data_IF_404469133145
#
_entry.id   IF_404469133145
#
_cell.length_a   1.000
_cell.length_b   1.000
_cell.length_c   1.000
_cell.angle_alpha   90.00
_cell.angle_beta   90.00
_cell.angle_gamma   90.00
#
_symmetry.space_group_name_H-M   'P 1'
#
loop_
_entity.id
_entity.type
_entity.pdbx_description
1 polymer ?
#
# COMPACT_ATOMS: atom_id res chain seq x y z
N UNK A 1 12.07 9.06 20.20
CA UNK A 1 11.90 8.63 18.92
C UNK A 1 10.73 10.11 18.41
N UNK A 2 11.49 10.60 17.07
CA UNK A 2 10.40 11.32 16.24
C UNK A 2 9.53 10.79 16.06
N UNK A 3 7.90 10.96 15.66
CA UNK A 3 6.76 10.51 15.49
C UNK A 3 6.90 10.49 14.07
N UNK A 4 7.87 11.21 13.35
CA UNK A 4 7.42 10.74 11.79
C UNK A 4 9.20 10.97 11.43
N UNK A 5 9.82 10.16 10.53
CA UNK A 5 11.18 9.78 9.86
C UNK A 5 10.85 10.28 8.50
N UNK A 6 11.58 10.67 8.04
CA UNK A 6 11.44 11.19 6.61
C UNK A 6 13.18 10.25 6.31
N UNK A 7 12.89 9.77 4.83
CA UNK A 7 14.39 9.83 4.38
C UNK A 7 14.38 10.10 3.35
N UNK A 8 14.85 10.84 2.58
CA UNK A 8 14.83 11.17 1.19
C UNK A 8 15.96 10.48 1.00
N UNK A 9 15.25 9.68 -0.63
CA UNK A 9 15.83 8.67 -1.15
C UNK A 9 16.53 9.37 -2.55
N UNK A 10 16.09 9.67 -3.50
CA UNK A 10 16.40 10.53 -4.63
C UNK A 10 15.37 11.67 -5.40
N UNK A 11 15.93 12.42 -5.74
CA UNK A 11 15.57 13.55 -6.09
C UNK A 11 16.80 13.88 -7.38
N UNK A 12 15.62 13.98 -8.19
CA UNK A 12 16.19 14.21 -9.50
C UNK A 12 15.20 15.49 -10.54
N UNK A 13 15.25 15.82 -11.44
CA UNK A 13 14.69 16.75 -11.98
C UNK A 13 13.20 16.58 -12.46
N UNK A 14 13.17 14.99 -12.94
CA UNK A 14 12.32 14.36 -13.48
C UNK A 14 11.26 13.97 -12.22
N UNK A 15 11.96 13.57 -10.34
CA UNK A 15 11.37 12.98 -9.42
C UNK A 15 11.96 12.87 -8.25
N UNK A 16 11.26 13.01 -7.23
CA UNK A 16 11.74 12.86 -5.65
C UNK A 16 11.22 11.75 -5.55
N UNK A 17 11.81 10.64 -4.74
CA UNK A 17 11.34 9.74 -3.97
C UNK A 17 11.68 9.82 -2.35
N UNK A 18 10.80 9.61 -1.14
CA UNK A 18 10.87 9.60 0.24
C UNK A 18 10.79 8.29 0.49
N UNK A 19 11.25 8.25 1.50
CA UNK A 19 10.76 6.53 2.66
C UNK A 19 10.08 7.32 3.89
N UNK A 20 8.98 7.37 3.80
CA UNK A 20 8.72 8.16 5.59
C UNK A 20 8.08 6.47 6.46
N UNK A 21 8.78 7.00 7.22
CA UNK A 21 8.16 5.63 8.50
C UNK A 21 7.27 7.07 9.56
N UNK A 22 6.33 6.21 10.02
CA UNK A 22 5.38 6.91 10.99
C UNK A 22 5.34 6.04 12.18
N UNK A 23 5.62 6.47 13.69
CA UNK A 23 5.53 5.77 14.90
C UNK A 23 3.84 5.58 15.34
N UNK A 24 3.10 5.97 14.51
CA UNK A 24 1.41 5.66 14.38
C UNK A 24 1.16 5.57 16.31
N UNK A 25 1.37 6.87 16.66
CA UNK A 25 1.17 7.18 18.15
C UNK A 25 -0.61 7.73 18.26
N UNK A 26 -0.79 8.61 17.63
CA UNK A 26 -2.00 8.95 17.78
C UNK A 26 -2.89 8.24 17.06
N UNK A 27 -3.92 7.79 18.22
CA UNK A 27 -5.09 7.02 17.42
C UNK A 27 -6.34 7.91 16.97
N UNK A 28 -6.52 9.43 17.56
CA UNK A 28 -7.42 10.37 16.99
C UNK A 28 -6.40 10.93 16.03
N UNK A 29 -7.91 11.78 15.44
CA UNK A 29 -7.27 12.37 14.11
C UNK A 29 -6.74 13.69 14.37
N UNK A 30 -5.47 13.44 13.36
CA UNK A 30 -4.33 14.31 13.87
C UNK A 30 -5.02 16.17 13.29
N UNK A 31 -3.59 16.81 13.35
CA UNK A 31 -3.82 18.30 12.64
C UNK A 31 -4.18 17.91 11.08
N UNK A 32 -4.84 18.97 10.51
CA UNK A 32 -5.32 19.26 9.80
C UNK A 32 -3.54 19.56 8.63
N UNK A 33 -3.83 19.03 7.80
CA UNK A 33 -2.21 18.95 6.84
C UNK A 33 -2.70 19.32 4.95
N UNK A 34 -1.25 19.68 4.40
CA UNK A 34 -1.67 20.22 2.99
C UNK A 34 -0.20 19.79 2.15
N UNK A 35 -0.45 19.17 1.21
CA UNK A 35 0.81 19.57 0.32
C UNK A 35 0.48 20.40 -0.82
N UNK A 36 1.79 20.79 -0.94
CA UNK A 36 2.36 21.87 -2.18
C UNK A 36 2.11 21.01 -4.04
N UNK A 37 2.57 19.83 -3.77
CA UNK A 37 2.76 19.16 -4.89
C UNK A 37 1.59 17.75 -4.88
N UNK A 38 1.37 17.36 -6.16
CA UNK A 38 0.79 16.15 -6.15
C UNK A 38 1.67 14.75 -5.94
N UNK A 39 0.82 13.53 -5.05
CA UNK A 39 2.17 12.63 -4.49
C UNK A 39 1.23 11.78 -4.78
N UNK A 40 1.99 11.03 -4.79
CA UNK A 40 1.98 9.10 -4.85
C UNK A 40 2.00 8.32 -3.73
N UNK A 41 1.20 7.74 -2.93
CA UNK A 41 2.01 7.55 -1.56
C UNK A 41 2.12 5.96 -1.47
N UNK A 42 2.77 5.06 -1.51
CA UNK A 42 2.94 3.42 -1.63
C UNK A 42 3.02 2.90 0.09
N UNK A 43 2.09 2.54 0.54
CA UNK A 43 2.03 2.49 2.09
C UNK A 43 2.77 0.77 1.59
N UNK A 44 3.48 0.56 2.84
CA UNK A 44 4.45 -0.90 2.39
C UNK A 44 4.52 -1.86 4.08
N UNK A 45 4.49 -0.94 5.11
CA UNK A 45 3.74 -1.63 6.04
C UNK A 45 3.14 -0.71 7.04
N UNK A 46 2.21 -1.71 7.75
CA UNK A 46 1.46 -0.82 8.81
C UNK A 46 0.19 -0.57 8.09
N UNK A 47 -0.71 0.75 8.99
CA UNK A 47 -1.84 1.02 8.16
C UNK A 47 -2.41 2.19 8.64
N UNK A 48 -3.30 3.37 8.01
CA UNK A 48 -3.46 3.82 8.55
C UNK A 48 -4.56 5.05 8.05
N UNK A 49 -5.33 5.96 8.34
CA UNK A 49 -6.58 6.11 7.85
C UNK A 49 -6.13 7.96 7.40
N UNK A 50 -6.84 7.84 5.82
CA UNK A 50 -6.45 9.26 5.39
C UNK A 50 -8.37 9.93 5.74
N UNK A 51 -8.53 10.95 5.83
CA UNK A 51 -9.72 11.28 6.25
C UNK A 51 -9.37 12.96 4.75
N UNK A 52 -10.69 13.24 4.46
CA UNK A 52 -10.76 14.10 3.66
C UNK A 52 -12.30 14.45 3.34
N UNK A 53 -12.73 15.57 4.27
CA UNK A 53 -14.01 16.09 4.48
C UNK A 53 -14.94 15.44 5.23
N UNK A 54 -15.32 14.41 4.70
CA UNK A 54 -16.67 13.62 5.55
C UNK A 54 -16.01 12.12 4.51
N UNK A 55 -14.85 12.27 3.95
CA UNK A 55 -14.77 10.86 3.31
C UNK A 55 -13.32 10.63 3.86
N UNK A 56 -13.73 9.38 3.66
CA UNK A 56 -12.09 8.24 4.40
C UNK A 56 -11.31 7.46 3.67
N UNK A 57 -10.38 7.14 3.30
CA UNK A 57 -9.33 5.88 2.97
C UNK A 57 -8.30 5.24 3.85
N UNK A 58 -8.85 3.78 4.57
CA UNK A 58 -7.79 3.23 4.70
C UNK A 58 -6.73 2.93 3.65
N UNK A 59 -5.26 3.75 4.15
CA UNK A 59 -4.13 3.00 3.28
C UNK A 59 -3.14 2.05 3.84
N UNK A 60 -3.16 0.67 3.08
CA UNK A 60 -2.19 -0.25 3.44
C UNK A 60 -2.06 -0.71 2.29
N UNK A 61 -1.09 -1.97 2.39
CA UNK A 61 -0.02 -2.06 1.31
C UNK A 61 -0.98 -2.91 -0.18
N UNK A 62 -2.09 -2.89 -0.06
CA UNK A 62 -2.59 -2.99 -1.26
C UNK A 62 -3.45 -2.22 -2.16
N UNK A 63 -2.59 -0.82 -1.80
CA UNK A 63 -3.12 0.70 -2.13
C UNK A 63 -1.97 1.59 -2.98
N UNK A 64 -2.09 2.26 -3.72
CA UNK A 64 -1.67 3.60 -3.81
C UNK A 64 -2.63 4.47 -3.47
N UNK A 65 -2.23 5.93 -2.85
CA UNK A 65 -3.58 6.83 -2.39
C UNK A 65 -2.54 8.01 -3.25
N UNK A 66 -3.72 9.15 -3.13
CA UNK A 66 -3.61 10.47 -4.37
C UNK A 66 -3.47 11.31 -3.62
N UNK A 67 -2.43 12.43 -3.08
CA UNK A 67 -2.51 13.75 -2.43
C UNK A 67 -2.27 14.39 -3.62
N UNK A 68 -3.38 14.92 -3.30
CA UNK A 68 -3.62 16.67 -4.76
C UNK A 68 -2.75 17.57 -4.06
N UNK A 69 -2.32 18.23 -4.82
CA UNK A 69 -1.87 19.69 -4.19
C UNK A 69 -3.11 20.78 -3.60
N UNK A 70 -2.42 20.95 -2.93
CA UNK A 70 -3.25 22.18 -1.98
C UNK A 70 -4.19 21.59 -1.25
N UNK A 71 -4.84 20.32 -0.89
CA UNK A 71 -5.86 19.72 -0.69
C UNK A 71 -5.61 19.64 0.88
N UNK A 72 -6.23 20.09 1.54
CA UNK A 72 -6.60 19.56 3.25
C UNK A 72 -6.75 18.43 3.46
N UNK A 73 -6.13 17.51 4.29
CA UNK A 73 -6.70 16.23 4.69
C UNK A 73 -5.93 16.31 6.17
N UNK A 74 -6.53 14.99 6.90
CA UNK A 74 -6.09 14.37 8.21
C UNK A 74 -5.54 13.01 8.09
N UNK A 75 -5.13 12.86 9.43
CA UNK A 75 -4.76 11.39 9.26
C UNK A 75 -4.95 11.11 10.64
N UNK A 76 -5.42 9.46 10.75
CA UNK A 76 -4.92 8.62 12.33
C UNK A 76 -4.92 7.34 12.08
N UNK A 77 -4.07 6.55 13.35
CA UNK A 77 -3.67 5.76 13.38
C UNK A 77 -4.28 4.65 14.36
N UNK A 78 -5.54 4.14 13.71
CA UNK A 78 -6.41 3.65 14.85
C UNK A 78 -5.73 1.98 14.97
N UNK A 79 -4.75 2.00 14.67
CA UNK A 79 -4.09 0.65 14.80
C UNK A 79 -2.56 0.47 15.10
N UNK A 80 -2.39 0.01 16.33
CA UNK A 80 -0.95 0.09 16.91
C UNK A 80 0.35 -0.24 16.10
N UNK A 81 1.26 0.29 16.02
CA UNK A 81 2.84 -0.42 15.06
C UNK A 81 3.22 0.38 13.95
N UNK A 82 2.28 1.52 13.96
CA UNK A 82 2.88 2.81 13.00
C UNK A 82 2.70 2.22 11.41
N UNK A 83 3.32 2.47 10.52
CA UNK A 83 3.03 2.96 8.97
C UNK A 83 4.69 3.34 8.37
N UNK A 84 4.26 2.98 7.03
CA UNK A 84 5.81 3.34 6.30
C UNK A 84 5.27 3.04 4.60
N UNK A 85 5.70 4.45 4.37
CA UNK A 85 5.34 4.67 2.52
C UNK A 85 6.36 5.19 1.96
N UNK A 86 6.36 4.34 0.72
CA UNK A 86 6.98 5.09 -0.41
C UNK A 86 6.46 6.13 -0.80
N UNK A 87 6.84 7.69 -1.11
CA UNK A 87 6.53 8.44 -1.18
C UNK A 87 7.32 9.32 -2.74
N UNK A 88 6.32 9.17 -3.96
CA UNK A 88 6.96 9.65 -4.85
C UNK A 88 6.30 10.73 -5.41
N UNK A 89 7.06 11.95 -5.67
CA UNK A 89 6.71 13.36 -6.20
C UNK A 89 7.11 13.51 -7.43
N UNK A 90 6.78 13.20 -8.82
CA UNK A 90 6.61 13.69 -10.35
C UNK A 90 6.50 15.38 -10.44
N UNK A 91 7.21 15.02 -11.67
CA UNK A 91 7.70 16.61 -12.29
C UNK A 91 6.10 16.63 -13.08
N UNK A 92 5.34 17.85 -13.13
CA UNK A 92 4.30 18.22 -13.60
C UNK A 92 4.02 17.84 -14.81
N UNK A 93 4.41 18.05 -15.76
CA UNK A 93 4.91 17.61 -17.65
C UNK A 93 4.60 16.06 -16.96
N UNK A 94 5.72 14.85 -16.51
CA UNK A 94 5.62 13.39 -16.53
C UNK A 94 3.95 13.33 -15.69
N UNK A 95 3.94 13.09 -14.57
CA UNK A 95 2.44 13.05 -14.20
C UNK A 95 1.68 13.57 -15.59
N UNK A 96 1.42 14.75 -16.13
CA UNK A 96 0.40 14.59 -17.49
C UNK A 96 0.34 13.97 -18.44
N UNK A 97 1.78 13.36 -18.53
CA UNK A 97 1.85 11.83 -19.75
C UNK A 97 1.60 11.12 -19.45
N UNK A 98 1.86 10.45 -17.51
CA UNK A 98 1.80 8.90 -17.13
C UNK A 98 0.46 8.48 -16.61
N UNK A 99 -0.39 9.92 -16.31
CA UNK A 99 -2.02 10.00 -15.49
C UNK A 99 -2.61 9.80 -16.60
N UNK A 100 -3.56 8.88 -16.56
CA UNK A 100 -5.11 7.99 -17.13
C UNK A 100 -5.97 9.43 -17.19
N UNK A 101 -6.30 10.15 -18.01
CA UNK A 101 -7.43 11.17 -17.91
C UNK A 101 -8.89 10.83 -17.34
N UNK A 102 -9.05 9.95 -17.18
CA UNK A 102 -10.40 9.32 -16.72
C UNK A 102 -10.31 9.16 -15.18
N UNK A 103 -9.05 9.21 -14.85
CA UNK A 103 -8.88 9.54 -12.77
C UNK A 103 -8.46 10.51 -12.60
N UNK A 104 -8.59 11.46 -13.65
CA UNK A 104 -8.35 13.20 -13.17
C UNK A 104 -9.80 13.98 -12.87
N UNK A 105 -9.50 14.53 -11.80
CA UNK A 105 -10.77 15.74 -12.17
C UNK A 105 -10.78 16.45 -13.11
N UNK A 106 -12.08 17.01 -13.69
CA UNK A 106 -12.41 17.95 -14.65
C UNK A 106 -11.63 19.26 -14.31
N UNK A 107 -11.54 20.02 -14.80
CA UNK A 107 -10.65 21.60 -15.18
C UNK A 107 -9.66 21.21 -13.72
N UNK A 108 -9.24 20.91 -13.28
CA UNK A 108 -8.06 20.41 -12.49
C UNK A 108 -7.16 19.99 -13.36
N UNK A 109 -6.16 20.43 -13.62
CA UNK A 109 -4.66 20.06 -14.97
C UNK A 109 -4.26 18.50 -14.19
N UNK A 110 -4.05 18.27 -13.04
CA UNK A 110 -3.02 17.08 -11.95
C UNK A 110 -3.60 17.36 -10.80
N UNK A 111 -5.08 17.10 -10.81
CA UNK A 111 -5.46 16.02 -9.16
C UNK A 111 -6.75 15.08 -9.28
N UNK A 112 -5.63 14.43 -8.62
CA UNK A 112 -6.82 12.97 -9.10
C UNK A 112 -8.35 13.15 -8.35
N UNK A 113 -9.63 12.35 -9.10
CA UNK A 113 -10.55 12.20 -8.80
C UNK A 113 -10.96 11.60 -7.79
N UNK A 114 -9.87 10.20 -7.47
CA UNK A 114 -10.04 9.24 -6.78
C UNK A 114 -8.92 9.60 -5.74
N UNK A 115 -9.05 9.13 -4.04
CA UNK A 115 -8.48 9.08 -3.08
C UNK A 115 -7.14 8.04 -2.80
N UNK A 116 -7.57 6.74 -4.18
CA UNK A 116 -6.86 5.59 -3.75
C UNK A 116 -7.17 4.74 -5.23
N UNK A 117 -6.24 4.21 -5.58
CA UNK A 117 -6.06 2.86 -6.69
C UNK A 117 -5.61 1.64 -5.82
N UNK A 118 -6.18 0.39 -6.17
CA UNK A 118 -5.67 -1.10 -5.57
C UNK A 118 -4.65 -1.33 -6.26
N UNK A 119 -3.25 -1.38 -5.91
CA UNK A 119 -2.19 -2.05 -6.34
C UNK A 119 -2.03 -3.81 -6.48
N UNK A 120 -1.42 -4.21 -7.50
CA UNK A 120 -1.28 -5.43 -7.91
C UNK A 120 -0.01 -6.06 -6.94
N UNK A 121 0.31 -7.59 -6.74
CA UNK A 121 1.88 -8.08 -6.44
C UNK A 121 2.61 -7.62 -6.51
N UNK A 122 2.73 -7.58 -8.55
CA UNK A 122 4.09 -7.06 -9.06
C UNK A 122 4.58 -5.77 -8.63
N UNK A 123 3.26 -4.76 -8.63
CA UNK A 123 3.22 -3.66 -7.58
C UNK A 123 4.17 -3.26 -6.91
N UNK A 124 3.91 -4.12 -5.66
CA UNK A 124 4.43 -4.43 -4.57
C UNK A 124 5.80 -4.39 -4.53
N UNK A 125 6.48 -5.54 -5.72
CA UNK A 125 7.41 -5.78 -5.61
C UNK A 125 7.93 -4.74 -6.27
N UNK A 126 7.63 -4.14 -6.90
CA UNK A 126 8.59 -2.23 -7.12
C UNK A 126 8.54 -1.62 -6.23
N UNK A 127 7.53 -1.69 -5.42
CA UNK A 127 7.43 -0.69 -4.44
C UNK A 127 9.74 -1.04 -3.46
N UNK A 128 8.81 -2.44 -2.97
CA UNK A 128 9.79 -2.86 -2.21
C UNK A 128 11.34 -3.32 -3.10
N UNK A 129 11.61 -3.43 -4.07
CA UNK A 129 12.56 -3.40 -4.93
C UNK A 129 13.68 -1.75 -5.12
N UNK A 130 12.36 -0.94 -5.50
CA UNK A 130 13.04 0.27 -5.49
C UNK A 130 13.60 1.12 -4.05
N UNK A 131 12.63 0.85 -3.12
CA UNK A 131 13.03 1.32 -1.92
C UNK A 131 14.27 0.76 -1.45
N UNK A 132 14.69 -1.08 -1.43
CA UNK A 132 16.11 -1.26 -1.00
C UNK A 132 16.97 -0.56 -2.00
N UNK A 133 16.56 -0.94 -3.43
CA UNK A 133 18.09 -0.57 -4.00
C UNK A 133 18.25 0.66 -3.83
N UNK A 134 17.58 1.88 -3.33
CA UNK A 134 17.86 3.05 -3.31
C UNK A 134 18.39 3.21 -1.94
N UNK A 135 18.03 2.75 -0.71
CA UNK A 135 18.61 2.74 0.71
C UNK A 135 19.94 2.05 0.51
N UNK A 136 20.19 0.92 -0.03
CA UNK A 136 21.81 0.28 -0.25
C UNK A 136 22.44 0.68 -1.49
N UNK A 137 21.93 1.90 -1.82
CA UNK A 137 22.87 2.18 -3.28
C UNK A 137 23.25 1.68 -3.81
N UNK A 138 22.16 0.37 -4.19
CA UNK A 138 22.50 0.06 -5.84
C UNK A 138 22.06 0.34 -6.84
N UNK A 139 21.52 0.92 -7.13
CA UNK A 139 20.93 1.92 -8.03
C UNK A 139 21.06 2.85 -8.41
N UNK A 140 21.74 3.14 -9.90
CA UNK A 140 21.83 4.35 -10.45
C UNK A 140 21.36 5.21 -10.93
N UNK A 141 20.70 6.44 -10.58
CA UNK A 141 19.47 7.78 -10.68
C UNK A 141 18.80 7.15 -11.82
N UNK A 142 19.17 6.69 -12.97
CA UNK A 142 18.58 6.51 -14.32
C UNK A 142 17.99 4.88 -14.50
N UNK A 143 18.36 4.06 -13.27
CA UNK A 143 17.63 3.03 -13.16
C UNK A 143 16.36 3.15 -11.93
N UNK A 144 16.89 3.94 -11.50
CA UNK A 144 15.75 4.16 -10.38
C UNK A 144 14.69 5.19 -10.78
N UNK A 145 14.63 6.11 -12.01
CA UNK A 145 13.73 6.47 -12.40
C UNK A 145 13.14 5.76 -13.46
N UNK A 146 13.37 4.55 -14.03
CA UNK A 146 13.06 3.69 -15.16
C UNK A 146 12.27 2.61 -14.17
N UNK A 147 12.46 2.41 -12.97
CA UNK A 147 11.55 1.47 -11.83
C UNK A 147 10.46 2.32 -11.40
N UNK A 148 10.43 3.36 -11.04
CA UNK A 148 10.09 4.44 -10.36
C UNK A 148 8.50 4.68 -11.60
N UNK A 149 9.09 5.04 -12.88
CA UNK A 149 7.93 5.23 -14.04
C UNK A 149 7.34 3.92 -14.66
N UNK A 150 7.90 2.65 -13.78
CA UNK A 150 7.41 1.24 -14.33
C UNK A 150 6.42 1.08 -13.70
N UNK A 151 6.36 1.38 -12.14
CA UNK A 151 5.73 1.22 -10.66
C UNK A 151 4.37 2.66 -11.04
N UNK A 152 4.50 3.29 -11.43
CA UNK A 152 3.58 4.11 -11.42
C UNK A 152 2.83 4.47 -12.69
N UNK A 153 3.17 3.20 -13.54
CA UNK A 153 2.73 3.56 -15.04
C UNK A 153 1.76 1.58 -14.63
N UNK A 154 1.97 0.87 -14.12
CA UNK A 154 1.27 -0.07 -13.52
C UNK A 154 0.31 0.29 -12.50
N UNK A 155 0.73 0.69 -11.37
CA UNK A 155 -0.05 1.11 -10.41
C UNK A 155 -1.37 1.91 -10.98
N UNK A 156 -1.24 3.17 -12.52
CA UNK A 156 -2.07 3.55 -12.48
C UNK A 156 -3.12 2.84 -14.05
N UNK A 157 -2.16 1.80 -14.24
CA UNK A 157 -3.04 0.88 -15.80
C UNK A 157 -4.52 0.17 -15.05
N UNK A 158 -5.08 -0.24 -16.36
CA UNK A 158 -6.47 -0.58 -16.02
C UNK A 158 -6.57 -1.67 -14.98
N UNK A 159 -5.59 -2.59 -15.07
CA UNK A 159 -5.58 -3.51 -13.98
C UNK A 159 -6.07 -3.37 -12.45
N UNK A 160 -5.45 -2.23 -12.27
CA UNK A 160 -5.43 -1.81 -10.36
C UNK A 160 -7.04 -1.06 -10.34
N UNK A 161 -7.90 -0.55 -11.62
CA UNK A 161 -8.86 0.43 -11.61
C UNK A 161 -10.00 -0.80 -10.40
N UNK A 162 -10.60 0.07 -9.68
CA UNK A 162 -11.84 -0.12 -8.58
C UNK A 162 -13.06 -0.35 -9.63
N UNK A 163 -13.70 -1.19 -8.82
CA UNK A 163 -15.22 -1.46 -9.30
C UNK A 163 -15.64 0.18 -8.81
N UNK A 164 -15.96 0.76 -10.57
CA UNK A 164 -17.40 1.93 -10.46
C UNK A 164 -18.12 1.41 -9.13
N UNK A 165 -18.40 2.10 -8.67
CA UNK A 165 -19.96 2.36 -7.85
C UNK A 165 -20.08 1.57 -6.75
N UNK A 166 -19.18 1.66 -5.78
CA UNK A 166 -19.52 1.38 -4.10
C UNK A 166 -20.16 2.21 -3.73
N UNK A 167 -21.32 2.02 -2.73
CA UNK A 167 -21.90 2.83 -2.11
C UNK A 167 -21.07 3.80 -1.19
N UNK A 168 -21.05 4.65 -0.20
CA UNK A 168 -20.58 5.00 1.01
C UNK A 168 -20.44 4.24 2.26
N UNK A 169 -21.23 3.91 2.39
CA UNK A 169 -21.71 2.42 3.17
C UNK A 169 -21.09 1.47 3.17
N UNK A 170 -21.17 0.73 1.66
CA UNK A 170 -20.16 -0.55 1.60
C UNK A 170 -18.56 -0.11 1.79
N UNK A 171 -18.21 0.96 1.14
CA UNK A 171 -17.37 1.56 1.00
C UNK A 171 -16.55 1.46 2.60
N UNK A 172 -17.19 1.88 3.70
CA UNK A 172 -17.01 1.96 5.21
C UNK A 172 -17.07 1.15 5.85
N UNK A 173 -17.44 -0.08 5.42
CA UNK A 173 -17.71 -1.81 5.65
C UNK A 173 -16.48 -2.41 5.44
N UNK A 174 -16.05 -1.95 4.23
CA UNK A 174 -14.93 -1.93 3.88
C UNK A 174 -13.40 -1.87 4.64
N UNK A 175 -13.48 -0.88 4.78
CA UNK A 175 -12.59 0.11 5.63
C UNK A 175 -12.13 -0.64 6.95
N UNK A 176 -13.57 -0.71 7.62
CA UNK A 176 -13.22 -1.56 9.07
C UNK A 176 -13.36 -3.03 8.85
N UNK A 177 -12.97 -3.53 7.99
CA UNK A 177 -12.81 -5.14 7.62
C UNK A 177 -11.32 -5.07 7.60
N UNK A 178 -10.34 -3.89 6.93
CA UNK A 178 -8.96 -3.51 6.81
C UNK A 178 -8.89 -3.56 7.90
N UNK A 179 -9.09 -2.95 8.85
CA UNK A 179 -8.64 -2.04 10.63
C UNK A 179 -8.63 -3.25 11.06
N UNK A 180 -9.79 -4.26 11.03
CA UNK A 180 -9.99 -5.55 11.69
C UNK A 180 -8.53 -6.72 11.37
N UNK A 181 -8.62 -7.19 10.20
CA UNK A 181 -7.40 -7.61 9.92
C UNK A 181 -5.86 -6.88 9.89
N UNK A 182 -5.50 -5.58 9.92
CA UNK A 182 -4.39 -5.19 10.08
C UNK A 182 -4.43 -4.83 11.42
N UNK A 183 -5.21 -4.90 12.63
CA UNK A 183 -4.82 -5.35 14.30
C UNK A 183 -4.04 -6.83 14.35
N UNK A 184 -4.40 -7.40 13.85
CA UNK A 184 -3.49 -8.42 14.09
C UNK A 184 -3.55 -9.64 12.58
N UNK A 185 -2.47 -9.25 11.55
CA UNK A 185 -2.30 -9.53 10.06
C UNK A 185 -2.06 -10.79 9.99
N UNK A 186 -1.36 -11.37 11.18
CA UNK A 186 -0.69 -12.71 11.50
C UNK A 186 -1.90 -13.99 11.57
N UNK A 187 -2.65 -13.64 12.32
CA UNK A 187 -4.15 -14.26 12.76
C UNK A 187 -5.02 -14.67 11.67
N UNK A 188 -5.36 -15.82 11.54
CA UNK A 188 -6.38 -16.86 10.86
C UNK A 188 -7.66 -16.39 10.83
N UNK A 189 -7.81 -15.63 10.22
CA UNK A 189 -9.21 -14.57 11.08
C UNK A 189 -10.10 -15.74 10.13
N UNK A 190 -11.22 -15.92 10.73
CA UNK A 190 -12.61 -16.38 10.10
C UNK A 190 -13.45 -15.51 9.96
N UNK A 191 -14.53 -15.77 8.55
CA UNK A 191 -15.51 -15.16 8.33
C UNK A 191 -16.60 -14.53 9.47
N UNK A 192 -16.72 -15.33 10.02
CA UNK A 192 -17.89 -15.33 11.31
C UNK A 192 -17.17 -14.46 12.69
N UNK A 193 -15.99 -14.18 12.65
CA UNK A 193 -15.11 -13.45 14.20
C UNK A 193 -14.81 -12.26 13.37
N UNK A 194 -15.05 -12.08 11.55
CA UNK A 194 -14.58 -10.86 11.16
C UNK A 194 -16.15 -9.74 10.85
N UNK A 195 -17.44 -10.88 10.95
CA UNK A 195 -18.68 -10.07 10.61
C UNK A 195 -18.81 -10.08 11.49
N UNK A 196 -18.37 -10.65 13.24
CA UNK A 196 -18.99 -10.11 14.49
C UNK A 196 -18.48 -9.12 14.83
N UNK A 197 -17.17 -8.43 14.27
CA UNK A 197 -16.46 -7.11 14.67
C UNK A 197 -17.05 -6.31 13.62
N UNK A 198 -17.10 -6.71 12.85
CA UNK A 198 -18.11 -5.39 11.85
C UNK A 198 -19.30 -5.38 12.09
N UNK A 199 -20.25 -6.11 12.52
CA UNK A 199 -21.69 -6.48 13.00
C UNK A 199 -21.95 -6.70 12.11
N UNK A 200 -21.76 -7.56 10.58
CA UNK A 200 -22.61 -8.09 9.61
C UNK A 200 -22.28 -9.45 9.13
N UNK A 201 -23.48 -9.94 8.38
CA UNK A 201 -23.50 -11.17 8.60
C UNK A 201 -22.40 -11.64 7.61
N UNK A 202 -21.37 -13.15 8.18
CA UNK A 202 -20.38 -13.47 6.63
C UNK A 202 -20.89 -13.72 5.34
N UNK A 203 -21.85 -13.88 5.03
CA UNK A 203 -22.43 -13.87 3.41
C UNK A 203 -22.21 -12.40 2.72
N UNK A 204 -23.11 -11.28 3.54
CA UNK A 204 -23.11 -10.35 2.86
C UNK A 204 -21.64 -9.54 3.45
N UNK A 205 -20.77 -10.06 4.36
CA UNK A 205 -19.17 -9.32 3.93
C UNK A 205 -18.67 -9.92 3.16
N UNK A 206 -18.65 -11.24 2.58
CA UNK A 206 -17.51 -11.47 1.70
C UNK A 206 -18.40 -11.38 0.39
N UNK A 207 -19.84 -10.95 0.03
CA UNK A 207 -20.17 -10.47 -1.49
C UNK A 207 -19.70 -8.76 -1.40
N UNK A 208 -19.77 -7.68 -0.09
CA UNK A 208 -19.62 -6.45 -0.29
C UNK A 208 -18.01 -6.39 -0.59
N UNK A 209 -17.36 -7.05 0.61
CA UNK A 209 -15.73 -6.63 0.18
C UNK A 209 -15.04 -7.20 -1.57
N UNK A 210 -16.01 -8.34 -1.68
CA UNK A 210 -15.37 -8.89 -3.27
C UNK A 210 -16.05 -7.62 -4.10
N UNK A 211 -17.15 -6.90 -3.80
CA UNK A 211 -17.83 -6.14 -4.84
C UNK A 211 -16.73 -4.49 -5.02
N UNK A 212 -16.42 -4.29 -3.69
CA UNK A 212 -15.30 -3.06 -3.28
C UNK A 212 -14.12 -3.58 -3.60
N UNK A 213 -13.23 -4.20 -3.58
CA UNK A 213 -11.65 -4.71 -3.48
C UNK A 213 -11.90 -5.53 -4.74
N UNK A 214 -12.57 -6.23 -5.37
CA UNK A 214 -12.61 -6.78 -6.55
C UNK A 214 -11.58 -8.37 -6.67
N UNK A 215 -11.34 -8.45 -5.54
CA UNK A 215 -10.62 -9.64 -4.77
C UNK A 215 -11.34 -10.16 -3.77
N UNK A 216 -11.62 -11.80 -3.24
CA UNK A 216 -11.82 -12.45 -1.96
C UNK A 216 -10.90 -11.59 -0.94
N UNK A 217 -11.70 -11.90 0.18
CA UNK A 217 -11.15 -11.38 1.31
C UNK A 217 -9.68 -11.90 1.87
N UNK A 218 -9.79 -13.29 1.67
CA UNK A 218 -8.44 -14.08 2.27
C UNK A 218 -7.47 -13.59 1.34
N UNK A 219 -8.10 -13.30 -0.49
CA UNK A 219 -6.63 -13.36 -1.07
C UNK A 219 -6.26 -11.66 -0.45
N UNK A 220 -7.09 -11.13 -0.08
CA UNK A 220 -6.29 -9.51 0.26
C UNK A 220 -5.97 -9.41 1.49
N UNK A 221 -6.24 -10.75 2.56
CA UNK A 221 -5.00 -11.15 3.51
C UNK A 221 -3.73 -11.41 3.38
N UNK A 222 -3.90 -12.30 2.19
CA UNK A 222 -3.03 -13.00 1.94
C UNK A 222 -1.74 -12.22 1.18
N UNK A 223 -2.70 -11.28 0.89
CA UNK A 223 -1.37 -9.98 -0.54
C UNK A 223 -0.82 -9.34 0.83
N UNK A 224 -1.77 -8.58 2.06
CA UNK A 224 -1.24 -8.19 3.32
C UNK A 224 -0.23 -8.88 3.81
N UNK A 225 0.02 -9.78 4.34
CA UNK A 225 1.11 -11.26 4.68
C UNK A 225 2.21 -11.02 3.62
N UNK A 226 2.02 -10.79 2.20
CA UNK A 226 2.98 -11.20 1.49
C UNK A 226 3.43 -9.66 1.00
N UNK A 227 3.02 -8.69 1.30
CA UNK A 227 3.67 -7.50 1.16
C UNK A 227 4.84 -7.01 2.47
N UNK A 228 3.85 -7.48 3.61
CA UNK A 228 5.04 -7.43 4.95
C UNK A 228 6.07 -8.79 4.83
N UNK A 229 6.18 -9.81 4.05
CA UNK A 229 7.34 -10.54 3.46
C UNK A 229 8.17 -9.76 2.86
N UNK A 230 7.89 -8.94 2.13
CA UNK A 230 8.75 -7.96 1.31
C UNK A 230 9.43 -7.25 2.02
N UNK A 231 8.91 -6.91 2.99
CA UNK A 231 9.91 -5.82 4.08
C UNK A 231 10.68 -6.35 4.97
N UNK A 232 10.05 -7.64 5.43
CA UNK A 232 11.32 -8.43 6.09
C UNK A 232 12.10 -9.62 5.98
N UNK A 233 12.15 -9.84 4.48
CA UNK A 233 12.99 -10.48 3.51
C UNK A 233 14.40 -10.51 4.12
N UNK A 234 14.92 -8.77 3.93
CA UNK A 234 16.36 -8.61 3.94
C UNK A 234 16.82 -8.75 5.73
N UNK A 235 15.66 -8.80 6.33
CA UNK A 235 16.26 -8.60 7.58
C UNK A 235 15.54 -10.04 8.95
N UNK A 236 15.41 -11.15 7.98
CA UNK A 236 15.05 -12.28 8.39
C UNK A 236 16.33 -13.48 7.60
N UNK A 237 17.04 -14.20 8.48
CA UNK A 237 18.05 -15.07 8.28
C UNK A 237 17.02 -16.50 8.09
N UNK A 238 16.29 -16.95 8.52
CA UNK A 238 15.17 -18.35 8.42
C UNK A 238 14.25 -17.74 8.25
N UNK A 239 14.07 -18.33 7.02
CA UNK A 239 12.21 -18.04 6.41
C UNK A 239 11.77 -18.97 7.04
N UNK A 240 11.23 -20.10 7.53
CA UNK A 240 10.77 -20.69 8.53
C UNK A 240 10.34 -19.94 9.72
N UNK A 241 11.23 -19.12 10.25
CA UNK A 241 10.26 -18.33 11.35
C UNK A 241 9.46 -17.49 10.87
N UNK A 242 10.34 -16.25 9.65
CA UNK A 242 9.85 -15.82 8.89
C UNK A 242 8.39 -15.84 8.72
N UNK A 243 8.12 -17.41 7.99
CA UNK A 243 6.68 -17.76 7.54
C UNK A 243 5.85 -18.15 8.31
N UNK A 244 6.32 -18.04 9.68
CA UNK A 244 5.81 -18.48 11.11
C UNK A 244 4.82 -17.07 11.91
N UNK A 245 6.16 -15.83 11.74
CA UNK A 245 5.44 -14.69 11.69
C UNK A 245 5.08 -14.06 11.08
N UNK A 246 4.50 -14.50 9.78
CA UNK A 246 3.53 -14.10 8.72
C UNK A 246 1.77 -14.28 9.05
N UNK A 247 1.84 -15.75 9.82
CA UNK A 247 0.55 -16.01 9.59
C UNK A 247 0.62 -17.63 8.86
N UNK A 248 1.43 -18.16 8.15
CA UNK A 248 1.67 -19.13 7.43
C UNK A 248 1.58 -20.38 8.10
N UNK A 249 0.83 -21.34 7.44
CA UNK A 249 1.13 -22.65 8.14
C UNK A 249 2.38 -23.30 8.17
N UNK A 250 3.19 -23.12 6.86
CA UNK A 250 4.32 -23.34 7.04
C UNK A 250 4.92 -22.99 5.87
N UNK A 251 6.50 -23.06 6.04
CA UNK A 251 7.48 -22.24 5.02
C UNK A 251 6.92 -23.22 3.61
N UNK A 252 6.42 -24.20 3.27
CA UNK A 252 5.80 -24.37 2.00
C UNK A 252 4.84 -23.80 1.66
N UNK A 253 3.82 -23.95 2.16
CA UNK A 253 2.55 -22.69 2.34
C UNK A 253 3.35 -20.91 1.64
N UNK A 254 4.21 -20.88 2.82
CA UNK A 254 4.42 -19.63 2.79
C UNK A 254 5.39 -19.45 0.94
N UNK A 255 6.19 -20.04 0.58
CA UNK A 255 6.89 -20.15 -0.43
C UNK A 255 6.50 -20.38 -1.82
N UNK A 256 5.19 -20.88 -1.74
CA UNK A 256 4.06 -21.56 -2.76
C UNK A 256 3.61 -20.07 -2.97
N UNK A 257 2.54 -19.30 -2.00
CA UNK A 257 1.93 -18.35 -1.85
C UNK A 257 2.82 -16.67 -2.41
N UNK A 258 4.03 -16.81 -1.83
CA UNK A 258 4.86 -15.78 -2.32
C UNK A 258 5.08 -16.22 -4.00
N UNK A 259 5.69 -17.42 -5.02
CA UNK A 259 6.10 -17.45 -5.88
C UNK A 259 4.67 -17.61 -7.05
N UNK A 260 3.87 -17.69 -6.49
CA UNK A 260 2.22 -17.48 -6.83
C UNK A 260 2.27 -15.81 -7.14
N UNK A 261 2.47 -15.39 -6.08
CA UNK A 261 2.02 -13.90 -6.12
C UNK A 261 3.54 -12.74 -7.15
N UNK A 262 4.66 -13.25 -7.09
CA UNK A 262 5.90 -12.42 -7.91
C UNK A 262 6.70 -13.36 -8.51
N UNK A 263 6.12 -14.84 -9.18
CA UNK A 263 7.01 -15.13 -9.81
C UNK A 263 8.29 -16.41 -9.71
N UNK A 264 8.70 -15.79 -7.69
CA UNK A 264 10.07 -16.24 -7.92
C UNK A 264 9.82 -16.78 -5.83
N UNK A 265 10.34 -17.82 -5.84
CA UNK A 265 11.04 -18.04 -4.76
C UNK A 265 10.80 -16.93 -3.39
N UNK A 266 11.17 -17.01 -2.26
CA UNK A 266 11.28 -15.78 -1.39
C UNK A 266 13.10 -15.85 -1.05
N UNK A 267 13.36 -16.94 -1.55
CA UNK A 267 14.90 -17.21 -1.67
C UNK A 267 15.51 -16.92 -2.46
N UNK A 268 15.06 -17.05 -3.51
CA UNK A 268 15.81 -16.70 -5.31
C UNK A 268 14.85 -15.17 -5.09
N UNK A 269 13.97 -14.52 -4.38
CA UNK A 269 13.99 -12.90 -4.40
C UNK A 269 15.03 -12.43 -3.83
N UNK A 270 15.30 -12.77 -2.40
CA UNK A 270 16.16 -12.50 -1.36
C UNK A 270 17.90 -12.46 -1.81
N UNK A 271 18.24 -13.24 -3.06
CA UNK A 271 19.24 -14.20 -3.60
C UNK A 271 19.40 -12.57 -4.60
N UNK A 272 18.18 -12.33 -5.54
CA UNK A 272 18.48 -11.91 -6.54
C UNK A 272 18.24 -9.94 -6.54
N UNK A 273 17.30 -10.05 -5.72
CA UNK A 273 16.76 -8.72 -5.55
C UNK A 273 17.39 -7.84 -4.44
N UNK A 274 17.91 -8.32 -2.92
CA UNK A 274 18.21 -8.06 -2.04
C UNK A 274 19.52 -8.31 -0.84
N UNK A 275 20.22 -8.52 -2.16
CA UNK A 275 22.48 -9.01 -2.14
C UNK A 275 22.87 -7.46 -2.30
N UNK A 276 23.38 -7.31 -1.39
CA UNK A 276 24.52 -6.19 -1.56
C UNK A 276 25.63 -6.01 -2.82
#
# INVERSE_FOLDING_TARGET
MPELVVHPLLETSALTIRDICCAGRHREMGAEEYRDVTQLVFPYRGVYVRHLGQDQAVADANQVLFFNANESYRVSHPVAGGDACLILRLSEPLLRELVPRDILRHGHPLAFRLQRLRIDPRAQMLVALLRHSLHEKIAEPLEAESLAFTLVHRALGPRTAHAAGSTAGRQQLVDRVKLVLMNDPARRWTLAEIGAEVRCSPVYLTQVFQQVEGVPLYRYQLRLRLARALDLLSKYEDLTALSLELGFSSHSHFSAAFKDAYGRSPSEFRQSALRR
#
